data_IF_491176167752
#
_entry.id   IF_491176167752
#
_cell.length_a   1.000
_cell.length_b   1.000
_cell.length_c   1.000
_cell.angle_alpha   90.00
_cell.angle_beta   90.00
_cell.angle_gamma   90.00
#
_symmetry.space_group_name_H-M   'P 1'
#
loop_
_entity.id
_entity.type
_entity.pdbx_description
1 polymer ?
#
# COMPACT_ATOMS: atom_id res chain seq x y z
N UNK A 1 31.80 -9.31 13.13
CA UNK A 1 30.76 -10.28 13.13
C UNK A 1 29.29 -9.56 13.11
N UNK A 2 28.69 -10.07 11.88
CA UNK A 2 27.90 -9.44 11.53
C UNK A 2 26.51 -10.41 11.90
N UNK A 3 25.90 -10.06 12.95
CA UNK A 3 24.48 -11.03 13.19
C UNK A 3 23.50 -10.62 12.18
N UNK A 4 23.22 -11.90 11.59
CA UNK A 4 21.89 -11.68 10.49
C UNK A 4 20.95 -11.42 11.15
N UNK A 5 20.14 -10.26 10.92
CA UNK A 5 18.79 -9.98 10.91
C UNK A 5 18.02 -10.84 10.22
N UNK A 6 17.17 -11.80 10.96
CA UNK A 6 16.05 -12.38 10.65
C UNK A 6 15.09 -11.65 9.91
N UNK A 7 14.94 -11.45 8.81
CA UNK A 7 14.01 -10.54 8.43
C UNK A 7 12.32 -11.41 8.75
N UNK A 8 11.65 -10.57 9.86
CA UNK A 8 10.77 -11.28 9.98
C UNK A 8 10.14 -10.32 9.02
N UNK A 9 8.66 -11.19 8.39
CA UNK A 9 7.78 -10.66 7.11
C UNK A 9 7.46 -9.64 8.44
N UNK A 10 6.76 -8.43 7.75
CA UNK A 10 5.78 -7.28 8.38
C UNK A 10 4.46 -8.20 8.78
N UNK A 11 4.42 -8.42 9.70
CA UNK A 11 2.91 -8.55 10.20
C UNK A 11 1.77 -7.95 9.65
N UNK A 12 0.99 -8.22 8.67
CA UNK A 12 -0.46 -7.24 8.17
C UNK A 12 -1.29 -7.28 9.09
N UNK A 13 -1.81 -6.10 9.61
CA UNK A 13 -2.70 -5.40 10.18
C UNK A 13 -4.11 -5.23 9.72
N UNK A 14 -5.16 -5.44 9.80
CA UNK A 14 -6.18 -5.13 9.34
C UNK A 14 -6.80 -4.12 9.00
N UNK A 15 -6.79 -3.09 8.43
CA UNK A 15 -7.18 -1.13 8.09
C UNK A 15 -8.15 -1.13 9.67
N UNK A 16 -9.30 -2.05 9.96
CA UNK A 16 -10.02 -1.56 10.83
C UNK A 16 -9.28 -1.21 12.34
N UNK A 17 -8.37 -2.78 12.28
CA UNK A 17 -7.58 -2.83 13.29
C UNK A 17 -6.53 -1.81 13.54
N UNK A 18 -5.92 -0.98 12.67
CA UNK A 18 -5.58 0.10 12.90
C UNK A 18 -5.93 1.57 13.04
N UNK A 19 -7.03 1.65 12.33
CA UNK A 19 -7.95 2.67 12.85
C UNK A 19 -8.39 2.78 14.35
N UNK A 20 -9.03 1.71 14.95
CA UNK A 20 -8.85 1.50 16.10
C UNK A 20 -7.96 1.59 17.42
N UNK A 21 -6.73 1.25 17.10
CA UNK A 21 -5.37 1.68 17.24
C UNK A 21 -5.29 3.31 17.10
N UNK A 22 -5.70 3.65 16.19
CA UNK A 22 -5.52 5.30 16.20
C UNK A 22 -6.61 5.86 17.12
N UNK A 23 -7.70 5.59 16.56
CA UNK A 23 -8.56 6.08 17.69
C UNK A 23 -8.53 6.22 19.23
N UNK A 24 -7.56 5.18 19.83
CA UNK A 24 -8.02 5.04 21.63
C UNK A 24 -6.70 5.79 21.27
N UNK A 25 -5.58 6.02 20.40
CA UNK A 25 -4.19 6.80 20.63
C UNK A 25 -4.75 8.61 20.64
N UNK A 26 -4.91 8.43 20.12
CA UNK A 26 -6.00 10.11 19.68
C UNK A 26 -6.33 10.54 20.55
N UNK A 27 -7.27 9.80 21.55
CA UNK A 27 -8.19 9.92 23.30
C UNK A 27 -7.11 11.06 23.95
N UNK A 28 -6.00 10.47 23.81
CA UNK A 28 -4.94 11.14 24.99
C UNK A 28 -5.05 11.05 26.01
N UNK A 29 -5.56 9.62 26.50
CA UNK A 29 -5.73 9.14 27.68
C UNK A 29 -4.45 8.22 27.67
N UNK A 30 -3.89 7.65 27.31
CA UNK A 30 -2.71 6.90 27.34
C UNK A 30 -1.51 7.53 26.34
N UNK A 31 -0.01 7.16 26.72
CA UNK A 31 0.72 7.31 26.02
C UNK A 31 0.73 6.14 24.78
N UNK A 32 1.72 6.74 23.52
CA UNK A 32 1.46 5.75 22.72
C UNK A 32 2.66 4.62 23.16
N UNK A 33 3.06 4.16 23.81
CA UNK A 33 3.73 2.88 24.72
C UNK A 33 2.65 1.96 25.27
N UNK A 34 2.32 2.90 26.12
CA UNK A 34 0.41 1.81 26.84
C UNK A 34 -0.48 1.23 25.58
N UNK A 35 -0.35 2.37 24.65
CA UNK A 35 -1.30 1.66 23.63
C UNK A 35 -0.99 0.86 22.77
N UNK A 36 0.33 0.76 22.54
CA UNK A 36 1.80 0.08 21.80
C UNK A 36 1.20 -1.80 22.44
N UNK A 37 1.37 -1.54 23.83
CA UNK A 37 1.50 -2.90 24.82
C UNK A 37 0.14 -3.12 25.30
N UNK A 38 -0.75 -2.27 25.20
CA UNK A 38 -2.44 -3.00 25.18
C UNK A 38 -2.92 -3.83 24.19
N UNK A 39 -1.81 -3.26 23.01
CA UNK A 39 -2.71 -3.68 21.51
C UNK A 39 -1.73 -4.85 21.21
N UNK A 40 -0.56 -5.08 21.62
CA UNK A 40 0.59 -6.19 21.27
C UNK A 40 1.41 -5.74 20.05
N UNK A 41 1.52 -4.89 19.94
CA UNK A 41 2.22 -3.99 18.73
C UNK A 41 3.84 -3.18 19.06
N UNK A 42 4.65 -2.77 17.99
CA UNK A 42 5.33 -2.00 18.10
C UNK A 42 4.74 -0.34 18.66
N UNK A 43 5.42 0.42 19.61
CA UNK A 43 5.23 1.82 19.36
C UNK A 43 5.52 2.48 18.00
N UNK A 44 6.92 2.12 17.36
CA UNK A 44 6.93 2.77 15.75
C UNK A 44 5.68 2.20 15.03
N UNK A 45 4.73 1.41 15.44
CA UNK A 45 3.25 1.21 14.44
C UNK A 45 2.66 2.39 14.81
N UNK A 46 2.47 2.09 16.23
CA UNK A 46 1.64 3.12 16.51
C UNK A 46 1.56 4.44 16.26
N UNK A 47 2.94 4.83 16.24
CA UNK A 47 3.15 6.55 15.94
C UNK A 47 3.60 6.86 13.88
N UNK A 48 3.75 5.55 13.02
CA UNK A 48 3.52 5.34 11.84
C UNK A 48 1.56 5.80 11.69
N UNK A 49 0.95 5.30 11.91
CA UNK A 49 -0.42 4.75 12.53
C UNK A 49 -1.10 6.53 12.38
N UNK A 50 -0.77 6.76 13.25
CA UNK A 50 -0.64 8.45 13.53
C UNK A 50 -0.79 9.21 13.14
N UNK A 51 0.41 9.39 12.11
CA UNK A 51 0.99 10.00 11.39
C UNK A 51 0.31 9.99 10.28
N UNK A 52 0.27 8.82 9.34
CA UNK A 52 -0.79 8.40 8.74
C UNK A 52 -2.52 9.07 8.45
N UNK A 53 -2.81 9.46 9.17
CA UNK A 53 -4.01 9.18 9.78
C UNK A 53 -4.20 10.82 9.55
N UNK A 54 -2.97 11.67 10.28
CA UNK A 54 -2.78 12.96 10.63
C UNK A 54 -2.78 13.64 8.95
N UNK A 55 -2.11 12.81 8.12
CA UNK A 55 -1.83 12.87 6.57
C UNK A 55 -3.31 13.05 6.07
N UNK A 56 -4.00 11.73 6.15
CA UNK A 56 -5.34 11.41 5.33
C UNK A 56 -6.56 12.48 6.31
N UNK A 57 -6.03 13.14 7.09
CA UNK A 57 -6.85 13.95 7.77
C UNK A 57 -6.68 15.48 7.10
N UNK A 58 -5.27 15.47 6.70
CA UNK A 58 -4.78 16.89 6.09
C UNK A 58 -4.43 17.74 6.97
N UNK A 59 -4.32 17.50 8.49
CA UNK A 59 -3.03 17.72 9.48
C UNK A 59 -1.78 17.95 8.98
N UNK A 60 -1.27 17.39 8.53
CA UNK A 60 0.19 17.18 7.59
C UNK A 60 0.61 16.98 6.54
N UNK A 61 1.31 18.00 6.07
CA UNK A 61 1.60 17.77 4.63
C UNK A 61 1.92 15.77 4.47
N UNK A 62 1.31 15.10 3.31
CA UNK A 62 2.15 14.27 2.74
C UNK A 62 1.20 13.09 1.76
N UNK A 63 1.47 11.96 1.42
CA UNK A 63 0.39 11.47 0.40
C UNK A 63 -0.35 10.30 1.45
N UNK A 64 -1.76 10.59 0.84
CA UNK A 64 -2.56 10.11 1.46
C UNK A 64 -2.68 8.31 1.39
N UNK A 65 -3.51 7.78 2.21
CA UNK A 65 -3.66 6.29 1.72
C UNK A 65 -4.42 6.58 0.70
N UNK A 66 -5.46 6.75 0.12
CA UNK A 66 -6.36 6.88 -1.02
C UNK A 66 -5.52 7.21 -2.67
N UNK A 67 -4.60 8.04 -1.76
CA UNK A 67 -4.07 8.15 -3.09
C UNK A 67 -2.81 6.80 -3.63
N UNK A 68 -2.26 6.78 -2.65
CA UNK A 68 -1.85 5.54 -2.73
C UNK A 68 -2.02 4.25 -3.14
N UNK A 69 -3.29 4.07 -3.10
CA UNK A 69 -4.57 2.82 -3.15
C UNK A 69 -4.45 2.92 -4.37
N UNK A 70 -5.13 4.78 -5.54
CA UNK A 70 -5.21 4.40 -6.17
C UNK A 70 -4.11 4.29 -7.21
N UNK A 71 -2.72 4.39 -7.11
CA UNK A 71 -1.37 4.60 -7.65
C UNK A 71 -1.36 3.04 -7.69
N UNK A 72 -1.46 2.01 -7.07
CA UNK A 72 -1.08 0.97 -7.53
C UNK A 72 -2.65 0.57 -8.12
N UNK A 73 -3.73 0.52 -7.94
CA UNK A 73 -4.59 0.14 -9.26
C UNK A 73 -4.39 0.79 -10.26
N UNK A 74 -3.96 2.26 -10.19
CA UNK A 74 -3.67 2.37 -11.76
C UNK A 74 -2.44 1.86 -12.31
N UNK A 75 -1.21 1.34 -11.59
CA UNK A 75 -0.09 0.33 -12.07
C UNK A 75 -0.47 -0.98 -12.21
N UNK A 76 -1.61 -1.27 -11.61
CA UNK A 76 -2.22 -2.70 -12.12
C UNK A 76 -2.67 -2.49 -13.23
N UNK A 77 -3.88 -1.42 -13.43
CA UNK A 77 -4.68 -1.87 -14.47
C UNK A 77 -3.39 -1.15 -15.86
N UNK A 78 -2.22 -0.04 -15.99
CA UNK A 78 -1.70 0.28 -16.87
C UNK A 78 -0.85 -0.97 -17.43
N UNK A 79 -0.44 -1.88 -16.59
CA UNK A 79 0.10 -3.38 -16.66
C UNK A 79 -0.76 -4.04 -17.67
N UNK A 80 -2.02 -4.03 -17.05
CA UNK A 80 -3.40 -5.07 -17.48
C UNK A 80 -3.39 -4.75 -19.29
N UNK A 81 -3.32 -3.51 -19.30
CA UNK A 81 -3.89 -2.69 -21.18
C UNK A 81 -2.30 -2.80 -21.70
N UNK A 82 -1.07 -3.04 -21.07
CA UNK A 82 0.21 -3.12 -21.73
C UNK A 82 0.14 -4.60 -22.33
N UNK A 83 -0.18 -5.64 -21.66
CA UNK A 83 -0.23 -6.85 -21.71
C UNK A 83 -1.20 -7.25 -22.89
N UNK A 84 -2.46 -6.46 -23.00
CA UNK A 84 -3.80 -6.31 -23.77
C UNK A 84 -3.27 -5.94 -25.20
N UNK A 85 -2.62 -4.65 -25.01
CA UNK A 85 -1.81 -4.03 -26.52
C UNK A 85 -1.18 -4.93 -27.66
N UNK A 86 -0.08 -5.62 -26.29
CA UNK A 86 0.79 -6.32 -27.21
C UNK A 86 0.05 -7.52 -28.02
N UNK A 87 -1.05 -8.54 -27.31
CA UNK A 87 -1.91 -9.50 -27.50
C UNK A 87 -2.21 -9.00 -28.89
N UNK A 88 -3.01 -7.75 -29.10
CA UNK A 88 -3.43 -7.04 -30.17
C UNK A 88 -3.01 -6.53 -31.23
N UNK A 89 -1.68 -6.52 -31.08
CA UNK A 89 -0.29 -5.96 -32.11
C UNK A 89 0.21 -7.03 -32.69
N UNK A 90 0.12 -7.97 -32.01
CA UNK A 90 0.34 -9.41 -32.78
C UNK A 90 -0.29 -9.97 -33.35
N UNK A 91 -2.00 -9.86 -32.58
CA UNK A 91 -2.62 -10.33 -34.03
C UNK A 91 -3.06 -9.70 -35.25
N UNK A 92 -2.80 -8.41 -35.12
CA UNK A 92 -2.74 -7.28 -36.20
C UNK A 92 -1.73 -8.15 -37.17
N UNK A 93 -0.36 -7.91 -36.49
CA UNK A 93 0.85 -8.13 -37.70
C UNK A 93 0.70 -9.61 -37.86
N UNK A 94 0.04 -10.70 -37.54
CA UNK A 94 -0.06 -11.70 -37.82
C UNK A 94 -1.01 -11.60 -39.30
N UNK A 95 -2.39 -10.98 -39.11
CA UNK A 95 -3.18 -10.74 -40.10
C UNK A 95 -2.60 -9.59 -41.22
N UNK A 96 -1.85 -9.24 -41.06
CA UNK A 96 -1.00 -8.21 -41.86
C UNK A 96 -0.83 -9.24 -42.71
N UNK A 97 0.40 -10.14 -42.46
CA UNK A 97 1.61 -11.06 -42.65
C UNK A 97 0.40 -11.57 -43.73
N UNK A 98 -0.72 -12.03 -43.21
CA UNK A 98 -1.47 -13.13 -44.58
C UNK A 98 -2.31 -12.35 -45.46
N UNK A 99 -2.41 -11.07 -45.54
CA UNK A 99 -2.78 -10.38 -46.50
C UNK A 99 -1.98 -10.02 -47.74
N UNK A 100 -0.71 -10.02 -47.91
CA UNK A 100 -0.22 -10.03 -49.05
C UNK A 100 -0.19 -10.78 -50.33
N UNK A 101 -0.50 -9.85 -50.97
CA UNK A 101 -0.74 -10.82 -52.83
C UNK A 101 0.53 -11.98 -53.00
N UNK A 102 0.94 -13.11 -53.17
CA UNK A 102 2.38 -13.19 -54.20
C UNK A 102 2.44 -12.69 -55.48
#
# INVERSE_FOLDING_TARGET
MFRGKDVAVPKKFPPEFKRDVVRVARRGDLSQAEVAADFDISVESVRRWMRQADIDDGVVDGQTSAEQNELVQLRREKRRLEMENEILRRAAAYFAAGSLPK
#
